data_IF_703811270036
#
_entry.id   IF_703811270036
#
_cell.length_a   1.000
_cell.length_b   1.000
_cell.length_c   1.000
_cell.angle_alpha   90.00
_cell.angle_beta   90.00
_cell.angle_gamma   90.00
#
_symmetry.space_group_name_H-M   'P 1'
#
loop_
_entity.id
_entity.type
_entity.pdbx_description
1 polymer ?
#
# COMPACT_ATOMS: atom_id res chain seq x y z
N UNK A 1 -26.19 -17.94 -0.98
CA UNK A 1 -25.91 -16.82 -1.77
C UNK A 1 -25.92 -17.00 -3.16
N UNK A 2 -26.36 -15.57 -3.86
CA UNK A 2 -26.35 -15.85 -5.35
C UNK A 2 -24.89 -14.62 -5.85
N UNK A 3 -24.36 -14.95 -7.11
CA UNK A 3 -23.56 -14.51 -7.40
C UNK A 3 -23.64 -12.67 -7.04
N UNK A 4 -24.78 -12.30 -6.91
CA UNK A 4 -25.20 -10.61 -7.21
C UNK A 4 -25.74 -10.63 -5.38
N UNK A 5 -25.86 -11.35 -5.23
CA UNK A 5 -25.38 -11.29 -3.68
C UNK A 5 -24.31 -10.77 -3.00
N UNK A 6 -23.06 -11.42 -3.19
CA UNK A 6 -21.50 -11.84 -2.78
C UNK A 6 -21.18 -10.21 -3.98
N UNK A 7 -21.97 -10.05 -5.16
CA UNK A 7 -21.29 -8.55 -5.38
C UNK A 7 -22.06 -7.67 -4.81
N UNK A 8 -23.09 -7.74 -4.50
CA UNK A 8 -23.10 -6.71 -3.37
C UNK A 8 -22.73 -6.05 -1.83
N UNK A 9 -22.47 -7.48 -1.30
CA UNK A 9 -21.32 -7.68 -0.05
C UNK A 9 -20.08 -6.87 -0.69
N UNK A 10 -19.03 -7.40 -1.87
CA UNK A 10 -18.06 -6.93 -1.89
C UNK A 10 -17.88 -5.15 -2.34
N UNK A 11 -19.14 -4.70 -2.77
CA UNK A 11 -19.30 -3.40 -3.40
C UNK A 11 -19.73 -2.68 -2.16
N UNK A 12 -20.20 -3.03 -1.48
CA UNK A 12 -21.68 -2.64 -0.63
C UNK A 12 -20.58 -1.39 0.68
N UNK A 13 -21.23 -0.37 0.06
CA UNK A 13 -19.97 0.70 1.26
C UNK A 13 -20.54 0.92 2.65
N UNK A 14 -19.78 0.24 3.46
CA UNK A 14 -20.29 0.39 4.69
C UNK A 14 -19.26 1.41 5.68
N UNK A 15 -20.25 2.53 5.93
CA UNK A 15 -19.43 3.22 6.81
C UNK A 15 -18.83 3.12 8.16
N UNK A 16 -18.97 2.32 8.40
CA UNK A 16 -18.27 1.44 9.40
C UNK A 16 -16.79 0.85 9.19
N UNK A 17 -16.83 0.77 8.36
CA UNK A 17 -15.11 -0.04 7.24
C UNK A 17 -14.74 1.41 6.89
N UNK A 18 -14.79 2.19 6.61
CA UNK A 18 -13.90 3.48 6.29
C UNK A 18 -13.37 3.73 7.60
N UNK A 19 -14.22 4.09 8.73
CA UNK A 19 -13.89 4.30 10.23
C UNK A 19 -12.56 3.40 10.59
N UNK A 20 -12.90 2.36 10.54
CA UNK A 20 -11.99 1.13 10.94
C UNK A 20 -10.59 1.43 10.24
N UNK A 21 -10.95 1.82 8.91
CA UNK A 21 -9.63 1.90 7.80
C UNK A 21 -9.09 3.25 8.45
N UNK A 22 -9.53 4.13 8.70
CA UNK A 22 -8.58 5.64 9.12
C UNK A 22 -7.93 5.90 10.00
N UNK A 23 -8.26 4.49 10.84
CA UNK A 23 -7.70 4.61 12.30
C UNK A 23 -6.74 3.94 11.95
N UNK A 24 -7.01 2.95 11.12
CA UNK A 24 -5.55 1.76 10.88
C UNK A 24 -4.46 2.74 10.36
N UNK A 25 -4.57 3.35 9.04
CA UNK A 25 -4.12 4.20 8.06
C UNK A 25 -2.95 5.35 9.03
N UNK A 26 -3.62 5.39 10.16
CA UNK A 26 -3.10 6.80 11.08
C UNK A 26 -2.11 6.22 12.69
N UNK A 27 -2.55 4.38 12.63
CA UNK A 27 -1.81 4.19 14.04
C UNK A 27 -0.29 3.70 13.42
N UNK A 28 0.60 4.36 13.57
CA UNK A 28 1.88 4.21 13.50
C UNK A 28 2.36 3.10 15.07
N UNK A 29 3.50 2.10 14.24
CA UNK A 29 3.75 1.39 15.64
C UNK A 29 4.81 2.25 15.87
N UNK A 30 4.98 1.74 17.11
CA UNK A 30 5.64 1.97 18.13
C UNK A 30 7.81 1.35 18.04
N UNK A 31 8.78 1.99 18.37
CA UNK A 31 10.25 1.05 18.05
C UNK A 31 10.45 0.09 18.87
N UNK A 32 9.71 0.06 20.03
CA UNK A 32 9.61 -1.57 20.14
C UNK A 32 8.69 -2.64 19.57
N UNK A 33 7.54 -2.12 19.06
CA UNK A 33 7.01 -3.00 18.69
C UNK A 33 7.77 -3.65 16.83
N UNK A 34 8.58 -2.53 16.57
CA UNK A 34 9.07 -2.86 15.33
C UNK A 34 10.36 -4.01 15.58
N UNK A 35 11.01 -3.82 17.09
CA UNK A 35 12.24 -4.41 17.28
C UNK A 35 12.09 -5.70 17.64
N UNK A 36 10.45 -5.62 18.17
CA UNK A 36 9.87 -7.27 18.64
C UNK A 36 9.84 -7.59 17.24
N UNK A 37 9.69 -7.25 15.82
CA UNK A 37 9.45 -8.45 14.63
C UNK A 37 11.07 -8.57 14.07
N UNK A 38 11.87 -7.67 15.08
CA UNK A 38 13.13 -7.85 14.13
C UNK A 38 13.49 -6.71 13.30
N UNK A 39 12.74 -5.60 13.26
CA UNK A 39 12.55 -4.59 12.24
C UNK A 39 13.31 -3.39 12.90
N UNK A 40 14.74 -3.30 12.38
CA UNK A 40 15.78 -1.65 12.85
C UNK A 40 14.85 -0.40 12.73
N UNK A 41 14.67 -0.31 13.62
CA UNK A 41 14.07 1.06 13.72
C UNK A 41 14.87 2.40 12.74
N UNK A 42 16.03 1.99 12.93
CA UNK A 42 17.07 3.47 12.56
C UNK A 42 16.73 3.05 11.20
N UNK A 43 16.59 2.15 10.76
CA UNK A 43 16.33 2.31 9.21
C UNK A 43 14.94 3.07 8.44
N UNK A 44 14.24 2.36 9.30
CA UNK A 44 12.61 3.34 9.21
C UNK A 44 13.27 4.71 8.81
N UNK A 45 13.07 5.39 7.59
CA UNK A 45 12.99 6.71 7.66
C UNK A 45 11.92 7.30 7.62
N UNK A 46 10.77 6.59 6.90
CA UNK A 46 9.60 7.12 7.56
C UNK A 46 8.09 6.41 7.45
N UNK A 47 7.46 6.71 8.00
CA UNK A 47 6.26 5.76 8.78
C UNK A 47 5.17 5.62 7.51
N UNK A 48 4.33 4.75 7.70
CA UNK A 48 3.22 4.81 6.53
C UNK A 48 2.39 5.96 7.04
N UNK A 49 1.65 6.36 5.39
CA UNK A 49 0.99 7.49 5.88
C UNK A 49 1.90 9.27 6.46
N UNK A 50 3.25 9.02 6.16
CA UNK A 50 3.95 9.93 6.33
C UNK A 50 4.37 10.76 5.38
N UNK A 51 3.75 10.49 3.95
CA UNK A 51 4.41 11.23 2.49
C UNK A 51 3.23 12.37 2.17
N UNK A 52 4.03 13.73 2.71
CA UNK A 52 3.59 14.82 2.39
C UNK A 52 4.28 15.63 0.79
N UNK A 53 3.18 16.75 1.13
CA UNK A 53 3.48 17.33 -0.80
C UNK A 53 4.69 17.32 -1.34
N UNK A 54 6.02 17.24 -0.20
CA UNK A 54 7.30 17.06 -0.88
C UNK A 54 8.18 15.88 -0.56
N UNK A 55 7.07 14.58 -0.31
CA UNK A 55 7.33 12.92 -0.64
C UNK A 55 7.45 13.29 -2.03
N UNK A 56 8.99 12.36 -2.59
CA UNK A 56 8.87 12.26 -3.51
C UNK A 56 7.75 11.51 -4.48
N UNK A 57 7.33 11.03 -4.03
CA UNK A 57 5.47 10.69 -4.56
C UNK A 57 5.38 9.48 -5.42
N UNK A 58 6.13 10.20 -6.73
CA UNK A 58 6.19 9.42 -7.63
C UNK A 58 7.75 9.34 -8.04
N UNK A 59 8.15 7.91 -7.48
CA UNK A 59 9.69 7.76 -7.69
C UNK A 59 9.13 6.68 -9.40
N UNK A 60 9.47 7.27 -10.89
CA UNK A 60 8.99 6.90 -12.25
C UNK A 60 10.41 5.82 -12.03
N UNK A 61 10.03 4.39 -11.72
CA UNK A 61 10.86 3.50 -11.82
C UNK A 61 11.85 3.16 -12.97
N UNK A 62 13.07 2.96 -13.36
CA UNK A 62 13.15 2.42 -14.78
C UNK A 62 12.82 1.64 -14.97
N UNK A 63 12.73 1.55 -16.75
CA UNK A 63 12.05 0.31 -17.33
C UNK A 63 12.26 -0.94 -16.86
N UNK A 64 13.90 -1.00 -16.83
CA UNK A 64 14.48 -2.36 -16.22
C UNK A 64 14.38 -2.98 -15.08
N UNK A 65 14.04 -1.95 -14.07
CA UNK A 65 14.39 -2.49 -12.68
C UNK A 65 12.91 -2.60 -12.45
N UNK A 66 11.26 -2.67 -13.08
CA UNK A 66 10.56 -3.50 -13.17
C UNK A 66 10.25 -4.44 -13.83
N UNK A 67 10.22 -5.56 -12.48
CA UNK A 67 9.94 -7.08 -12.97
C UNK A 67 8.12 -7.23 -13.45
N UNK A 68 8.01 -6.90 -14.85
CA UNK A 68 6.74 -7.55 -15.45
C UNK A 68 6.53 -8.38 -16.46
N UNK A 69 6.73 -9.88 -15.70
CA UNK A 69 6.36 -11.02 -16.47
C UNK A 69 5.60 -10.84 -17.64
N UNK A 70 4.78 -10.19 -17.58
CA UNK A 70 3.35 -10.22 -18.62
C UNK A 70 3.83 -9.44 -19.98
N UNK A 71 4.56 -8.15 -19.51
CA UNK A 71 5.03 -7.14 -20.29
C UNK A 71 6.50 -7.78 -21.45
N UNK A 72 5.99 -7.86 -22.29
CA UNK A 72 7.68 -8.08 -23.16
C UNK A 72 8.66 -7.06 -23.28
N UNK A 73 9.78 -7.42 -23.32
CA UNK A 73 10.35 -6.02 -23.81
C UNK A 73 10.33 -5.36 -25.74
N UNK A 74 9.22 -6.08 -26.12
CA UNK A 74 8.88 -5.49 -27.48
C UNK A 74 7.45 -4.48 -27.56
N UNK A 75 6.88 -4.94 -26.65
CA UNK A 75 5.77 -3.96 -25.84
C UNK A 75 6.10 -2.40 -25.45
N UNK A 76 7.40 -2.33 -24.82
CA UNK A 76 8.09 -1.35 -24.05
C UNK A 76 8.31 -0.10 -25.07
N UNK A 77 9.27 -0.72 -26.15
CA UNK A 77 9.37 -0.18 -27.55
C UNK A 77 8.35 0.57 -28.56
N UNK A 78 7.24 0.39 -28.34
CA UNK A 78 6.07 0.62 -29.21
C UNK A 78 5.37 2.33 -29.13
#
# INVERSE_FOLDING_TARGET
MSDSEQRAADTSYSPSSERETVASQTQQRDDADLEADGIDPSRVVAAPGTGGADDAGDVEPEPGDLNLPWQSEEDRRG
#
